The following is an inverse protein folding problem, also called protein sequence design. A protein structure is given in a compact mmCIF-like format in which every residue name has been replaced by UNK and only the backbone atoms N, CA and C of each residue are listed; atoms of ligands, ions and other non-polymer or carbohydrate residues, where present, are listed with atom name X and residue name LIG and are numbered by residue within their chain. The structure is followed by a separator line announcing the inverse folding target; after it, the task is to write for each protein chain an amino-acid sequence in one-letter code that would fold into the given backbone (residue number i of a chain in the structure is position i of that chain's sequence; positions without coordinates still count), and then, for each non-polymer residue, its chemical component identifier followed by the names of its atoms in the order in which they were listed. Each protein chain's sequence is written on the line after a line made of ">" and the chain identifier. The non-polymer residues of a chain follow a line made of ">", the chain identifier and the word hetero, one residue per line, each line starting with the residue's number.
data_IF_332434895787
#
_entry.id   IF_332434895787
#
_cell.length_a   1.000
_cell.length_b   1.000
_cell.length_c   1.000
_cell.angle_alpha   90.00
_cell.angle_beta   90.00
_cell.angle_gamma   90.00
#
_symmetry.space_group_name_H-M   'P 1'
#
loop_
_entity.id
_entity.type
_entity.pdbx_description
1 polymer ?
#
# COMPACT_ATOMS: atom_id res chain seq x y z
N UNK A 1 8.43 -14.04 6.96
CA UNK A 1 8.98 -12.47 6.54
C UNK A 1 8.49 -11.28 6.64
N UNK A 2 9.44 -10.27 7.85
CA UNK A 2 9.11 -8.66 8.35
C UNK A 2 8.33 -8.49 7.06
N UNK A 3 7.10 -7.61 7.66
CA UNK A 3 6.52 -6.41 7.09
C UNK A 3 7.28 -5.17 6.79
N UNK A 4 7.81 -4.45 5.38
CA UNK A 4 8.27 -3.27 4.96
C UNK A 4 7.74 -2.35 6.08
N UNK A 5 8.10 -1.36 6.28
CA UNK A 5 8.18 -0.40 7.17
C UNK A 5 8.03 0.86 6.84
N UNK A 6 7.87 2.08 6.74
CA UNK A 6 8.55 3.86 6.39
C UNK A 6 7.99 4.35 7.65
N UNK A 7 8.65 5.50 7.58
CA UNK A 7 9.03 6.79 8.71
C UNK A 7 8.43 8.30 8.23
N UNK A 8 7.25 8.42 8.52
CA UNK A 8 7.23 9.81 7.73
C UNK A 8 6.07 10.50 8.91
N UNK A 9 6.67 12.00 8.80
CA UNK A 9 6.00 12.42 9.72
C UNK A 9 6.27 12.59 11.21
N UNK A 10 7.07 11.30 11.46
CA UNK A 10 7.33 10.81 12.98
C UNK A 10 6.66 9.29 13.09
N UNK A 11 5.79 9.19 11.54
CA UNK A 11 4.69 8.14 11.96
C UNK A 11 5.64 6.95 11.39
N UNK A 12 5.23 5.78 12.00
CA UNK A 12 5.97 4.33 11.34
C UNK A 12 4.65 3.60 10.78
N UNK A 13 4.82 3.41 9.35
CA UNK A 13 3.93 2.93 8.13
C UNK A 13 4.19 1.82 8.22
N UNK A 14 3.42 0.72 8.19
CA UNK A 14 3.55 -0.38 7.82
C UNK A 14 3.08 -0.75 6.39
N UNK A 15 3.21 -1.28 5.50
CA UNK A 15 3.24 -2.00 3.80
C UNK A 15 2.47 -2.94 3.43
N UNK A 16 1.40 -3.25 3.20
CA UNK A 16 0.77 -4.16 2.38
C UNK A 16 0.41 -4.24 1.57
N UNK A 17 0.51 -5.60 0.24
CA UNK A 17 0.26 -5.41 -0.54
C UNK A 17 -1.45 -5.91 -0.36
N UNK A 18 -2.42 -5.54 -1.34
CA UNK A 18 -3.85 -5.48 -1.16
C UNK A 18 -4.31 -5.53 -2.92
N UNK A 19 -5.66 -5.89 -3.15
CA UNK A 19 -5.93 -6.13 -4.13
C UNK A 19 -6.18 -7.52 -4.35
N UNK A 20 -6.72 -8.27 -5.51
CA UNK A 20 -6.79 -9.24 -6.05
C UNK A 20 -5.75 -9.82 -7.46
N UNK A 21 -4.83 -10.08 -7.52
CA UNK A 21 -4.37 -10.44 -9.04
C UNK A 21 -5.46 -11.15 -9.70
N UNK A 22 -5.90 -10.14 -10.82
CA UNK A 22 -7.11 -10.47 -11.72
C UNK A 22 -6.13 -11.51 -12.98
N UNK A 23 -6.74 -12.78 -13.62
CA UNK A 23 -5.86 -13.12 -15.13
C UNK A 23 -5.64 -11.97 -16.02
N UNK A 24 -6.07 -11.01 -15.90
CA UNK A 24 -5.49 -10.06 -17.26
C UNK A 24 -5.05 -8.73 -16.53
N UNK A 25 -5.17 -8.67 -15.06
CA UNK A 25 -3.85 -7.75 -15.01
C UNK A 25 -2.68 -8.30 -14.19
N UNK A 26 -1.69 -8.64 -15.00
CA UNK A 26 -0.25 -10.07 -15.66
C UNK A 26 0.52 -8.97 -14.14
N UNK A 27 0.67 -8.10 -13.94
CA UNK A 27 2.03 -7.60 -12.51
C UNK A 27 1.45 -6.84 -11.47
N UNK A 28 0.01 -6.07 -11.79
CA UNK A 28 -0.04 -4.73 -11.06
C UNK A 28 -1.21 -5.48 -9.30
N UNK A 29 -0.24 -4.70 -8.40
CA UNK A 29 -1.12 -4.76 -7.55
C UNK A 29 -0.98 -3.58 -6.74
N UNK A 30 -1.98 -3.55 -5.59
CA UNK A 30 -2.19 -2.14 -4.88
C UNK A 30 -0.77 -2.04 -3.66
N UNK A 31 -0.21 -1.26 -3.04
CA UNK A 31 0.13 -0.72 -1.87
C UNK A 31 -0.86 0.21 -0.87
N UNK A 32 -0.91 -0.91 0.08
CA UNK A 32 -1.75 -0.45 1.59
C UNK A 32 -0.23 0.51 2.38
N UNK A 33 -0.24 1.66 2.53
CA UNK A 33 -0.23 2.06 3.63
C UNK A 33 -1.01 2.44 4.81
N UNK A 34 -0.49 1.55 6.00
CA UNK A 34 -0.94 1.49 7.58
C UNK A 34 -0.30 2.54 8.56
N UNK A 35 -1.24 3.72 9.29
CA UNK A 35 -0.95 4.06 10.23
C UNK A 35 -1.82 4.02 11.71
N UNK A 36 -1.15 3.36 12.96
CA UNK A 36 -1.53 3.13 13.73
C UNK A 36 -2.58 1.94 14.09
N UNK A 37 -3.77 2.23 15.07
CA UNK A 37 -4.25 0.45 15.42
C UNK A 37 -6.26 1.53 15.52
N UNK A 38 -6.87 0.34 15.07
CA UNK A 38 -8.09 0.95 15.72
C UNK A 38 -8.77 2.16 14.86
N UNK A 39 -9.78 2.89 16.00
CA UNK A 39 -10.53 3.74 14.70
C UNK A 39 -9.86 4.56 14.31
N UNK A 40 -8.60 4.88 14.44
CA UNK A 40 -7.94 6.14 14.32
C UNK A 40 -6.89 5.83 13.68
N UNK A 41 -6.66 4.78 13.26
CA UNK A 41 -5.67 4.16 11.75
C UNK A 41 -6.09 4.95 10.45
N UNK A 42 -4.88 5.78 10.14
CA UNK A 42 -4.39 6.38 9.01
C UNK A 42 -4.41 5.30 7.65
N UNK A 43 -4.85 5.00 6.76
CA UNK A 43 -4.60 4.44 5.11
C UNK A 43 -4.75 5.23 4.13
N UNK A 44 -3.53 4.47 3.29
CA UNK A 44 -3.16 5.27 1.74
C UNK A 44 -3.00 4.10 1.12
N UNK A 45 -3.63 4.29 -0.47
CA UNK A 45 -3.04 3.50 -1.67
C UNK A 45 -2.71 4.03 -2.47
N UNK A 46 -1.86 3.01 -2.87
CA UNK A 46 -1.06 3.44 -4.69
C UNK A 46 -1.32 1.86 -5.29
N UNK A 47 -0.60 1.98 -6.99
CA UNK A 47 -0.31 0.83 -7.68
C UNK A 47 0.78 0.90 -7.91
N UNK A 48 1.15 -0.61 -7.84
CA UNK A 48 2.58 -0.96 -7.98
C UNK A 48 2.24 -1.76 -9.05
N UNK A 49 2.68 -1.41 -10.31
CA UNK A 49 3.34 -2.72 -11.33
C UNK A 49 4.80 -3.26 -11.51
N UNK A 50 5.14 -4.00 -10.52
CA UNK A 50 6.59 -4.94 -10.89
C UNK A 50 6.92 -5.27 -12.44
N UNK A 51 8.22 -4.74 -12.45
CA UNK A 51 8.33 -5.08 -14.11
C UNK A 51 8.90 -6.91 -14.03
N UNK A 52 8.91 -7.46 -13.61
CA UNK A 52 8.88 -9.02 -13.98
C UNK A 52 7.66 -9.52 -12.89
N UNK A 53 7.09 -10.98 -13.52
CA UNK A 53 6.49 -11.64 -13.15
C UNK A 53 6.70 -12.59 -11.75
N UNK A 54 7.31 -11.55 -10.40
CA UNK A 54 7.34 -12.29 -9.37
C UNK A 54 5.91 -12.29 -8.58
N UNK A 55 6.24 -13.02 -7.40
CA UNK A 55 4.62 -12.93 -6.35
C UNK A 55 5.16 -11.76 -5.94
N UNK A 56 4.06 -11.62 -5.42
CA UNK A 56 3.53 -10.12 -4.69
C UNK A 56 4.19 -9.67 -3.99
N UNK A 57 4.63 -10.79 -2.92
CA UNK A 57 5.31 -10.60 -1.37
C UNK A 57 6.89 -10.59 -1.83
N UNK A 58 7.70 -10.91 -3.20
CA UNK A 58 8.53 -10.55 -3.19
C UNK A 58 8.75 -9.64 -4.30
N UNK A 59 8.18 -9.26 -4.55
CA UNK A 59 8.00 -7.80 -5.25
C UNK A 59 8.49 -6.59 -4.29
N UNK A 60 7.11 -7.24 -3.41
CA UNK A 60 7.03 -6.16 -2.27
C UNK A 60 8.59 -6.04 -1.08
N UNK A 61 9.11 -7.29 -0.93
CA UNK A 61 10.37 -7.20 -0.08
C UNK A 61 11.62 -6.75 -0.94
N UNK A 62 11.39 -6.69 -2.53
CA UNK A 62 12.66 -5.59 -3.24
C UNK A 62 12.52 -4.12 -3.17
N UNK A 63 11.18 -3.69 -2.86
CA UNK A 63 11.34 -2.55 -2.44
C UNK A 63 11.98 -1.56 -1.48
N UNK A 64 13.02 -0.96 -1.97
CA UNK A 64 13.69 0.38 -1.18
C UNK A 64 12.87 1.00 -0.38
N UNK A 65 13.88 1.33 0.59
CA UNK A 65 13.00 2.32 1.72
C UNK A 65 12.76 3.83 0.71
N UNK A 66 13.41 4.14 -0.56
CA UNK A 66 13.14 5.65 -1.36
C UNK A 66 12.12 5.09 -1.83
N UNK A 67 12.06 3.97 -2.80
CA UNK A 67 11.18 3.61 -3.55
C UNK A 67 9.35 3.48 -2.70
N UNK A 68 9.41 2.76 -1.62
CA UNK A 68 8.28 3.06 -0.75
C UNK A 68 7.98 4.54 -0.11
N UNK A 69 8.96 5.56 0.13
CA UNK A 69 8.57 6.66 0.07
C UNK A 69 7.84 7.47 -0.74
N UNK A 70 8.48 7.39 -2.57
CA UNK A 70 8.20 7.83 -3.88
C UNK A 70 6.49 7.21 -3.73
N UNK A 71 6.28 5.92 -3.52
CA UNK A 71 5.00 5.38 -3.37
C UNK A 71 4.05 6.27 -2.57
N UNK A 72 4.78 6.51 -1.27
CA UNK A 72 3.64 7.03 -0.32
C UNK A 72 3.29 8.38 -0.53
N UNK A 73 4.24 8.90 -0.99
CA UNK A 73 3.84 10.70 -1.84
C UNK A 73 2.87 10.62 -2.82
N UNK A 74 3.06 9.19 -3.56
CA UNK A 74 1.62 9.17 -4.88
C UNK A 74 0.79 8.54 -4.19
N UNK A 75 0.67 8.11 -2.68
CA UNK A 75 -0.58 7.40 -2.37
C UNK A 75 -1.74 8.79 -2.01
N UNK A 76 -2.89 7.62 -2.15
CA UNK A 76 -4.16 8.66 -2.02
C UNK A 76 -4.67 8.16 -0.77
N UNK A 77 -4.89 8.96 0.17
CA UNK A 77 -5.91 8.94 1.33
C UNK A 77 -6.84 8.11 1.16
N UNK A 78 -7.37 7.27 2.00
CA UNK A 78 -9.00 6.48 1.95
C UNK A 78 -9.78 7.26 1.70
N UNK A 79 -10.08 8.23 2.26
CA UNK A 79 -11.19 9.45 2.10
C UNK A 79 -11.33 10.12 0.55
N UNK A 80 -10.12 9.49 -0.25
CA UNK A 80 -10.37 10.13 -1.86
C UNK A 80 -10.96 8.92 -2.73
N UNK A 81 -10.80 7.92 -2.18
CA UNK A 81 -11.50 6.76 -2.63
C UNK A 81 -12.89 6.41 -2.47
N UNK A 82 -13.29 5.80 -3.35
CA UNK A 82 -14.90 5.67 -3.20
C UNK A 82 -15.61 4.76 -2.47
N UNK A 83 -14.29 3.60 -1.88
CA UNK A 83 -14.67 2.73 -1.47
C UNK A 83 -14.53 3.21 0.61
N UNK A 84 -14.27 4.55 0.84
CA UNK A 84 -14.31 5.14 2.34
C UNK A 84 -15.80 5.67 2.51
N UNK A 85 -16.42 5.60 1.65
CA UNK A 85 -17.58 6.63 1.94
C UNK A 85 -19.12 5.92 2.24
N UNK A 86 -18.63 4.52 2.57
CA UNK A 86 -20.23 4.05 2.90
C UNK A 86 -19.80 3.53 4.73
N UNK A 87 -20.72 4.21 5.29
CA UNK A 87 -20.78 3.73 6.76
C UNK A 87 -20.75 4.74 7.88
N UNK A 88 -20.85 6.02 8.38
CA UNK A 88 -21.53 7.03 9.02
C UNK A 88 -22.74 6.45 9.14
N UNK A 89 -23.21 6.01 9.80
CA UNK A 89 -24.24 5.73 10.05
C UNK A 89 -24.92 4.56 11.90
#
# INVERSE_FOLDING_TARGET
>A
MARPTIVVDSGIWKVYPTGRITVYGKDEFGLLFELGTGPERKRRFTRYSPLESKSTDAALAELTERQLLDFFHQSQPAWTSPEGGYGVR
#
